data_IF_782389354574
#
_entry.id   IF_782389354574
#
_cell.length_a   1.000
_cell.length_b   1.000
_cell.length_c   1.000
_cell.angle_alpha   90.00
_cell.angle_beta   90.00
_cell.angle_gamma   90.00
#
_symmetry.space_group_name_H-M   'P 1'
#
loop_
_entity.id
_entity.type
_entity.pdbx_description
1 polymer ?
#
# COMPACT_ATOMS: atom_id res chain seq x y z
N UNK A 1 -8.01 2.46 27.24
CA UNK A 1 -7.02 3.16 26.19
C UNK A 1 -7.22 2.93 25.27
N UNK A 2 -8.46 2.93 24.11
CA UNK A 2 -8.09 2.95 22.67
C UNK A 2 -6.80 3.42 22.23
N UNK A 3 -6.19 2.43 21.55
CA UNK A 3 -4.55 2.52 21.75
C UNK A 3 -4.32 2.42 20.01
N UNK A 4 -3.26 3.62 19.97
CA UNK A 4 -3.77 4.23 18.09
C UNK A 4 -3.60 3.51 17.22
N UNK A 5 -2.94 2.13 17.88
CA UNK A 5 -3.75 0.74 16.88
C UNK A 5 -5.11 0.75 16.33
N UNK A 6 -6.28 0.64 17.22
CA UNK A 6 -7.40 0.97 17.29
C UNK A 6 -7.85 1.87 16.38
N UNK A 7 -7.23 3.23 16.27
CA UNK A 7 -7.37 4.26 15.24
C UNK A 7 -7.13 3.91 14.01
N UNK A 8 -6.02 3.15 13.66
CA UNK A 8 -5.57 2.74 12.41
C UNK A 8 -6.67 1.57 11.56
N UNK A 9 -7.21 0.65 12.53
CA UNK A 9 -7.72 -0.06 12.39
C UNK A 9 -8.87 0.32 11.95
N UNK A 10 -9.44 1.03 12.86
CA UNK A 10 -10.94 2.24 12.30
C UNK A 10 -10.51 2.44 11.01
N UNK A 11 -9.74 3.37 10.82
CA UNK A 11 -9.17 3.75 9.33
C UNK A 11 -9.61 2.80 8.54
N UNK A 12 -8.65 1.92 8.61
CA UNK A 12 -8.53 0.78 7.56
C UNK A 12 -10.05 0.64 7.52
N UNK A 13 -10.74 0.16 8.08
CA UNK A 13 -11.98 0.11 7.95
C UNK A 13 -13.04 0.93 7.30
N UNK A 14 -12.65 2.09 7.27
CA UNK A 14 -13.49 3.07 6.99
C UNK A 14 -13.77 3.56 4.96
N UNK A 15 -14.26 3.91 4.69
CA UNK A 15 -14.70 4.35 3.27
C UNK A 15 -13.49 5.01 2.21
N UNK A 16 -12.54 5.85 3.43
CA UNK A 16 -11.09 6.30 2.95
C UNK A 16 -9.87 4.93 3.41
N UNK A 17 -9.96 4.48 4.24
CA UNK A 17 -8.95 3.11 4.18
C UNK A 17 -9.19 2.44 2.78
N UNK A 18 -10.80 1.94 2.80
CA UNK A 18 -11.05 0.88 1.65
C UNK A 18 -10.33 1.89 0.48
N UNK A 19 -10.88 2.78 0.07
CA UNK A 19 -10.09 3.55 -1.37
C UNK A 19 -8.70 3.59 -1.08
N UNK A 20 -7.80 3.68 -0.18
CA UNK A 20 -6.71 3.53 -0.53
C UNK A 20 -5.94 2.43 -0.67
N UNK A 21 -6.52 1.51 0.15
CA UNK A 21 -5.82 -0.45 -0.31
C UNK A 21 -6.77 -0.64 -1.48
N UNK A 22 -7.89 -0.46 -1.99
CA UNK A 22 -8.40 -0.73 -3.13
C UNK A 22 -7.40 -0.08 -4.42
N UNK A 23 -6.94 1.33 -4.19
CA UNK A 23 -5.76 2.19 -5.31
C UNK A 23 -4.49 1.20 -5.22
N UNK A 24 -4.06 0.98 -4.02
CA UNK A 24 -2.80 0.17 -3.52
C UNK A 24 -3.00 -0.73 -3.99
N UNK A 25 -4.00 -1.70 -4.05
CA UNK A 25 -4.28 -3.22 -4.86
C UNK A 25 -4.57 -3.07 -6.19
N UNK A 26 -4.91 -2.17 -7.08
CA UNK A 26 -5.08 -1.89 -8.18
C UNK A 26 -3.50 -1.40 -8.79
N UNK A 27 -2.94 -0.79 -8.01
CA UNK A 27 -1.65 -0.23 -8.34
C UNK A 27 -0.46 -1.30 -8.21
N UNK A 28 -0.61 -2.51 -7.54
CA UNK A 28 -0.47 -3.67 -7.37
C UNK A 28 -0.49 -4.93 -8.05
N UNK A 29 -1.42 -5.04 -9.02
CA UNK A 29 -2.31 -5.74 -9.92
C UNK A 29 -1.81 -5.20 -11.11
N UNK A 30 -1.72 -3.69 -10.93
CA UNK A 30 -0.64 -3.77 -12.82
C UNK A 30 0.55 -4.47 -13.06
N UNK A 31 0.64 -4.93 -13.67
CA UNK A 31 1.99 -5.91 -13.98
C UNK A 31 3.55 -5.00 -14.25
N UNK A 32 2.42 -3.78 -15.30
CA UNK A 32 3.74 -2.99 -15.60
C UNK A 32 4.09 -1.93 -14.79
N UNK A 33 3.31 -1.43 -13.42
CA UNK A 33 3.54 -0.79 -12.50
C UNK A 33 5.13 -2.16 -11.41
N UNK A 34 4.29 -3.32 -11.24
CA UNK A 34 5.11 -4.09 -10.54
C UNK A 34 6.45 -4.02 -10.91
N UNK A 35 6.88 -4.74 -12.13
CA UNK A 35 7.94 -4.68 -13.28
C UNK A 35 8.95 -3.04 -12.95
N UNK A 36 7.79 -2.32 -12.88
CA UNK A 36 8.98 -0.99 -12.65
C UNK A 36 9.24 -0.58 -10.93
N UNK A 37 8.37 -0.74 -10.25
CA UNK A 37 8.88 -1.06 -8.53
C UNK A 37 9.60 -2.27 -8.19
N UNK A 38 9.83 -3.66 -9.23
CA UNK A 38 11.00 -4.02 -9.12
C UNK A 38 12.23 -3.95 -9.40
N UNK A 39 12.64 -3.05 -10.62
CA UNK A 39 13.59 -2.66 -11.02
C UNK A 39 14.25 -1.58 -10.36
N UNK A 40 13.00 -0.61 -9.95
CA UNK A 40 13.24 0.63 -8.55
C UNK A 40 14.04 -0.08 -7.24
N UNK A 41 13.53 -0.86 -6.94
CA UNK A 41 13.92 -1.58 -5.74
C UNK A 41 14.87 -2.15 -5.42
N UNK A 42 15.15 -2.79 -6.70
CA UNK A 42 16.52 -3.67 -7.43
C UNK A 42 17.74 -2.51 -7.69
N UNK A 43 17.22 -1.55 -7.96
CA UNK A 43 18.57 -0.32 -8.17
C UNK A 43 18.39 0.02 -6.51
N UNK A 44 17.46 0.14 -6.08
CA UNK A 44 18.04 0.77 -4.33
C UNK A 44 18.69 -0.07 -3.63
N UNK A 45 17.86 -1.13 -3.57
CA UNK A 45 18.77 -2.92 -2.66
C UNK A 45 20.68 -3.15 -3.22
N UNK A 46 20.68 -2.18 -4.32
CA UNK A 46 22.00 -2.39 -4.99
C UNK A 46 22.98 -0.91 -4.87
N UNK A 47 22.34 -0.28 -3.82
CA UNK A 47 23.19 1.08 -3.30
C UNK A 47 23.18 0.94 -1.40
#
# INVERSE_FOLDING_TARGET
MASFMDKITRFLRSPQGQKLQTKARQMAQDPRRRAQAEQLLRKFRKR
#
